data_IF_944493948979
#
_entry.id   IF_944493948979
#
_cell.length_a   1.000
_cell.length_b   1.000
_cell.length_c   1.000
_cell.angle_alpha   90.00
_cell.angle_beta   90.00
_cell.angle_gamma   90.00
#
_symmetry.space_group_name_H-M   'P 1'
#
loop_
_entity.id
_entity.type
_entity.pdbx_description
1 polymer ?
#
# COMPACT_ATOMS: atom_id res chain seq x y z
N UNK A 1 10.27 -19.80 12.04
CA UNK A 1 10.32 -18.53 11.40
C UNK A 1 9.81 -17.55 12.80
N UNK A 2 11.02 -16.81 12.84
CA UNK A 2 11.13 -15.92 14.03
C UNK A 2 10.55 -14.65 14.19
N UNK A 3 10.00 -13.89 15.06
CA UNK A 3 9.83 -12.74 14.80
C UNK A 3 11.10 -11.55 14.33
N UNK A 4 11.96 -11.92 14.54
CA UNK A 4 13.70 -10.97 14.27
C UNK A 4 13.45 -11.16 13.03
N UNK A 5 13.31 -12.07 12.07
CA UNK A 5 12.26 -12.24 10.53
C UNK A 5 12.09 -11.48 9.48
N UNK A 6 11.50 -10.63 10.73
CA UNK A 6 10.61 -9.34 9.75
C UNK A 6 11.11 -8.05 10.43
N UNK A 7 11.99 -8.00 11.13
CA UNK A 7 12.53 -7.06 11.59
C UNK A 7 13.51 -5.89 10.32
N UNK A 8 13.11 -4.77 10.74
CA UNK A 8 13.61 -3.51 9.39
C UNK A 8 13.71 -2.31 10.13
N UNK A 9 15.41 -1.55 9.47
CA UNK A 9 15.40 -0.68 10.58
C UNK A 9 14.19 0.81 9.51
N UNK A 10 13.58 1.21 10.29
CA UNK A 10 12.61 2.57 10.16
C UNK A 10 12.62 3.58 10.75
N UNK A 11 13.21 4.21 9.81
CA UNK A 11 13.24 5.89 10.58
C UNK A 11 12.00 6.69 11.40
N UNK A 12 12.14 6.98 12.29
CA UNK A 12 10.40 7.65 12.76
C UNK A 12 10.07 8.99 11.75
N UNK A 13 10.85 9.75 11.23
CA UNK A 13 11.06 10.18 10.18
C UNK A 13 9.83 10.07 9.09
N UNK A 14 9.97 8.74 9.17
CA UNK A 14 9.22 8.18 7.40
C UNK A 14 8.06 7.80 7.85
N UNK A 15 7.42 7.94 9.87
CA UNK A 15 6.15 7.51 9.83
C UNK A 15 4.94 8.54 9.95
N UNK A 16 4.34 8.70 8.88
CA UNK A 16 3.50 9.41 9.21
C UNK A 16 2.28 9.60 10.00
N UNK A 17 2.83 10.87 10.88
CA UNK A 17 1.78 10.79 11.57
C UNK A 17 0.58 11.16 11.53
N UNK A 18 -0.40 11.84 10.14
CA UNK A 18 -1.19 12.14 9.70
C UNK A 18 -1.38 11.89 8.10
N UNK A 19 -2.68 11.48 8.38
CA UNK A 19 -2.72 11.65 6.78
C UNK A 19 -2.46 12.73 5.71
N UNK A 20 -2.57 12.12 3.97
CA UNK A 20 -1.51 13.28 3.09
C UNK A 20 -3.32 14.35 3.41
N UNK A 21 -3.04 15.73 3.36
CA UNK A 21 -4.13 16.69 3.34
C UNK A 21 -5.18 16.68 2.09
N UNK A 22 -4.98 16.44 0.68
CA UNK A 22 -5.40 15.61 0.10
C UNK A 22 -5.52 14.07 0.03
N UNK A 23 -6.94 13.94 0.19
CA UNK A 23 -7.20 12.18 -0.09
C UNK A 23 -6.77 11.71 -1.21
N UNK A 24 -5.79 10.68 -1.12
CA UNK A 24 -5.62 9.75 -2.62
C UNK A 24 -4.12 9.86 -2.95
N UNK A 25 -4.08 11.31 -2.82
CA UNK A 25 -3.02 12.43 -3.13
C UNK A 25 -1.05 11.02 -2.79
N UNK A 26 -1.65 9.91 -1.87
CA UNK A 26 -0.38 9.12 -1.11
C UNK A 26 0.53 8.29 -2.43
N UNK A 27 1.64 7.62 -2.22
CA UNK A 27 2.90 6.81 -2.84
C UNK A 27 1.87 6.00 -3.30
N UNK A 28 2.25 5.22 -3.90
CA UNK A 28 1.96 3.25 -3.92
C UNK A 28 3.13 2.29 -4.49
N UNK A 29 3.44 1.71 -3.82
CA UNK A 29 4.34 0.55 -3.89
C UNK A 29 3.54 -0.47 -4.96
N UNK A 30 4.27 -0.88 -6.14
CA UNK A 30 3.52 -1.86 -6.84
C UNK A 30 4.86 -2.70 -7.15
N UNK A 31 4.47 -4.40 -6.11
CA UNK A 31 5.58 -5.38 -6.14
C UNK A 31 5.45 -6.65 -7.14
N UNK A 32 5.73 -7.02 -8.42
CA UNK A 32 4.83 -8.18 -8.98
C UNK A 32 5.87 -8.90 -8.62
N UNK A 33 4.94 -10.10 -7.90
CA UNK A 33 5.45 -10.76 -7.16
C UNK A 33 6.16 -12.33 -7.52
N UNK A 34 6.38 -12.19 -9.60
CA UNK A 34 6.55 -13.02 -10.14
C UNK A 34 8.36 -13.09 -10.20
N UNK A 35 8.93 -11.39 -10.55
CA UNK A 35 9.71 -11.17 -10.74
C UNK A 35 10.76 -10.53 -9.93
N UNK A 36 9.68 -10.30 -8.88
CA UNK A 36 10.28 -8.79 -7.59
C UNK A 36 10.29 -7.60 -7.73
N UNK A 37 10.09 -7.45 -9.40
CA UNK A 37 10.04 -5.93 -10.12
C UNK A 37 9.50 -4.84 -8.96
N UNK A 38 9.84 -3.71 -8.69
CA UNK A 38 9.31 -2.63 -7.34
C UNK A 38 9.26 -1.70 -8.64
N UNK A 39 7.70 -0.92 -8.54
CA UNK A 39 7.55 0.08 -9.33
C UNK A 39 6.78 1.41 -8.19
N UNK A 40 7.11 2.92 -8.19
CA UNK A 40 6.75 3.50 -7.56
C UNK A 40 5.43 4.14 -8.76
N UNK A 41 4.24 4.16 -8.08
CA UNK A 41 2.94 4.84 -8.61
C UNK A 41 2.66 5.97 -7.60
N UNK A 42 1.65 6.51 -8.05
CA UNK A 42 0.63 7.40 -7.08
C UNK A 42 -0.63 6.57 -7.32
N UNK A 43 -0.97 6.73 -5.75
CA UNK A 43 -2.70 6.24 -5.59
C UNK A 43 -3.65 6.66 -6.47
N UNK A 44 -3.60 7.31 -7.26
CA UNK A 44 -4.62 7.78 -8.10
C UNK A 44 -4.53 6.83 -9.39
N UNK A 45 -3.42 6.46 -9.62
CA UNK A 45 -3.38 5.58 -10.71
C UNK A 45 -3.62 3.93 -10.37
N UNK A 46 -4.00 3.91 -9.30
CA UNK A 46 -3.91 2.29 -8.72
C UNK A 46 -4.95 1.72 -10.30
N UNK A 47 -5.75 2.10 -10.52
CA UNK A 47 -6.99 1.20 -12.08
C UNK A 47 -5.99 1.24 -12.79
N UNK A 48 -4.87 1.74 -13.40
CA UNK A 48 -3.91 1.43 -14.27
C UNK A 48 -3.56 -0.24 -13.45
N UNK A 49 -3.78 -0.45 -13.06
CA UNK A 49 -3.16 -2.26 -12.13
C UNK A 49 -4.25 -2.82 -11.77
N UNK A 50 -5.73 -2.64 -11.83
CA UNK A 50 -6.75 -3.57 -12.00
C UNK A 50 -7.27 -3.85 -13.57
N UNK A 51 -7.66 -5.16 -13.86
CA UNK A 51 -8.11 -5.99 -15.08
C UNK A 51 -9.75 -5.92 -14.93
N UNK A 52 -10.41 -5.69 -16.13
CA UNK A 52 -11.72 -5.78 -16.48
C UNK A 52 -12.07 -7.43 -15.56
N UNK A 53 -13.10 -7.77 -14.42
CA UNK A 53 -13.43 -8.84 -13.73
C UNK A 53 -12.49 -8.70 -12.62
N UNK A 54 -11.80 -8.16 -12.09
CA UNK A 54 -11.25 -8.04 -10.71
C UNK A 54 -11.90 -7.40 -9.70
N UNK A 55 -12.10 -8.26 -8.61
CA UNK A 55 -12.56 -7.92 -7.45
C UNK A 55 -12.21 -7.02 -6.29
N UNK A 56 -12.48 -5.84 -5.68
CA UNK A 56 -11.74 -5.30 -4.77
C UNK A 56 -12.83 -5.30 -3.53
N UNK A 57 -12.29 -6.19 -2.94
CA UNK A 57 -12.70 -6.48 -1.58
C UNK A 57 -12.38 -5.17 -0.08
N UNK A 58 -13.60 -4.62 -0.13
CA UNK A 58 -13.28 -3.20 0.83
C UNK A 58 -14.18 -3.68 2.56
N UNK A 59 -13.22 -3.41 3.52
CA UNK A 59 -13.52 -3.62 4.72
C UNK A 59 -13.82 -1.90 5.19
N UNK A 60 -15.89 -3.04 5.72
CA UNK A 60 -16.15 -1.41 6.56
C UNK A 60 -17.17 -1.78 7.90
N UNK A 61 -15.74 -1.36 8.46
CA UNK A 61 -16.09 -1.96 10.28
C UNK A 61 -17.66 -0.96 10.43
N UNK A 62 -18.41 -1.95 11.24
CA UNK A 62 -19.01 -0.84 12.13
C UNK A 62 -19.41 -1.28 13.45
N UNK A 63 -19.87 -0.47 14.47
CA UNK A 63 -19.85 -0.57 15.94
C UNK A 63 -20.81 -0.60 15.98
N UNK A 64 -21.25 -1.43 17.19
CA UNK A 64 -22.52 -2.21 17.32
C UNK A 64 -22.73 -1.48 18.49
#
# INVERSE_FOLDING_TARGET
MRVSDFDYTLPEERIAKYPPENRGATRLLVLNRSTGKVEHARYEALDAFLCSGDLLVINTTKVV
#
